data_IF_818334298488
#
_entry.id   IF_818334298488
#
_cell.length_a   1.000
_cell.length_b   1.000
_cell.length_c   1.000
_cell.angle_alpha   90.00
_cell.angle_beta   90.00
_cell.angle_gamma   90.00
#
_symmetry.space_group_name_H-M   'P 1'
#
loop_
_entity.id
_entity.type
_entity.pdbx_description
1 polymer ?
#
# COMPACT_ATOMS: atom_id res chain seq x y z
N UNK A 1 -24.25 8.54 -18.46
CA UNK A 1 -24.52 6.99 -18.50
C UNK A 1 -23.99 7.24 -20.33
N UNK A 2 -22.72 7.73 -20.14
CA UNK A 2 -21.96 8.19 -21.90
C UNK A 2 -20.15 7.45 -21.62
N UNK A 3 -19.83 8.06 -20.35
CA UNK A 3 -18.55 8.19 -20.81
C UNK A 3 -17.92 6.47 -20.67
N UNK A 4 -18.52 5.21 -20.17
CA UNK A 4 -18.56 4.13 -20.52
C UNK A 4 -18.28 3.43 -21.70
N UNK A 5 -19.44 4.08 -22.54
CA UNK A 5 -19.22 3.72 -24.39
C UNK A 5 -18.65 4.24 -24.72
N UNK A 6 -18.05 5.59 -24.71
CA UNK A 6 -16.69 6.28 -25.31
C UNK A 6 -15.45 5.82 -24.85
N UNK A 7 -15.36 4.95 -23.60
CA UNK A 7 -14.20 4.54 -23.20
C UNK A 7 -13.59 3.20 -24.00
N UNK A 8 -15.07 2.46 -24.21
CA UNK A 8 -15.04 1.11 -25.07
C UNK A 8 -14.78 1.21 -26.74
N UNK A 9 -15.44 1.92 -27.25
CA UNK A 9 -14.52 2.84 -28.40
C UNK A 9 -13.29 3.35 -28.83
N UNK A 10 -12.67 3.81 -27.79
CA UNK A 10 -11.55 4.32 -27.43
C UNK A 10 -10.68 2.92 -27.50
N UNK A 11 -10.81 1.74 -26.64
CA UNK A 11 -10.48 0.65 -26.29
C UNK A 11 -9.80 -0.09 -27.03
N UNK A 12 -11.09 -0.21 -28.31
CA UNK A 12 -11.77 -1.24 -29.28
C UNK A 12 -10.37 -0.65 -30.08
N UNK A 13 -10.83 0.89 -30.76
CA UNK A 13 -9.54 1.00 -32.06
C UNK A 13 -7.75 1.30 -31.13
N UNK A 14 -7.72 1.27 -29.58
CA UNK A 14 -6.42 0.92 -29.32
C UNK A 14 -5.41 -0.43 -29.27
N UNK A 15 -6.67 -0.96 -29.45
CA UNK A 15 -6.42 -3.24 -29.50
C UNK A 15 -6.47 -3.65 -30.70
N UNK A 16 -7.40 -3.22 -31.52
CA UNK A 16 -7.85 -3.20 -32.87
C UNK A 16 -6.31 -3.39 -33.91
N UNK A 17 -6.43 -4.55 -34.80
CA UNK A 17 -5.68 -4.45 -35.87
C UNK A 17 -6.00 -4.28 -37.07
N UNK A 18 -4.51 -3.90 -38.26
CA UNK A 18 -5.05 -2.87 -39.16
C UNK A 18 -5.98 -3.64 -40.45
N UNK A 19 -7.23 -3.19 -40.60
CA UNK A 19 -7.96 -4.53 -41.25
C UNK A 19 -7.34 -4.72 -42.47
N UNK A 20 -7.81 -6.54 -42.62
CA UNK A 20 -7.12 -6.71 -43.96
C UNK A 20 -8.08 -6.99 -45.14
N UNK A 21 -9.55 -5.69 -45.07
CA UNK A 21 -9.86 -5.43 -46.24
C UNK A 21 -9.15 -5.04 -46.96
N UNK A 22 -9.20 -5.16 -48.45
CA UNK A 22 -9.09 -4.34 -49.65
C UNK A 22 -9.95 -3.49 -50.03
N UNK A 23 -10.94 -3.10 -49.55
CA UNK A 23 -11.79 -2.30 -49.58
C UNK A 23 -11.30 -0.69 -48.90
N UNK A 24 -10.84 0.26 -50.03
CA UNK A 24 -10.39 1.42 -49.80
C UNK A 24 -11.13 2.39 -48.68
N UNK A 25 -12.48 2.30 -48.60
CA UNK A 25 -13.66 2.93 -48.00
C UNK A 25 -12.97 2.61 -46.27
N UNK A 26 -13.28 1.29 -46.22
CA UNK A 26 -13.05 0.63 -44.87
C UNK A 26 -11.76 1.03 -44.44
N UNK A 27 -10.87 1.32 -45.07
CA UNK A 27 -9.63 1.13 -45.05
C UNK A 27 -9.40 3.40 -44.34
N UNK A 28 -9.82 3.57 -45.25
CA UNK A 28 -10.07 5.44 -44.60
C UNK A 28 -10.51 5.33 -43.51
N UNK A 29 -11.87 5.24 -43.03
CA UNK A 29 -12.76 5.11 -41.86
C UNK A 29 -11.77 4.91 -41.01
N UNK A 30 -10.88 3.16 -40.68
CA UNK A 30 -10.12 3.10 -39.59
C UNK A 30 -8.82 3.96 -39.65
N UNK A 31 -8.69 4.66 -40.53
CA UNK A 31 -7.35 5.65 -40.54
C UNK A 31 -8.09 7.08 -39.70
N UNK A 32 -9.11 7.26 -39.62
CA UNK A 32 -10.31 8.33 -39.26
C UNK A 32 -9.71 8.18 -37.70
N UNK A 33 -10.64 7.14 -37.31
CA UNK A 33 -10.97 6.56 -36.11
C UNK A 33 -9.68 6.07 -35.57
N UNK A 34 -8.30 6.31 -35.78
CA UNK A 34 -6.87 5.82 -35.23
C UNK A 34 -6.71 7.33 -35.09
N UNK A 35 -6.85 8.18 -35.87
CA UNK A 35 -6.03 9.96 -35.95
C UNK A 35 -6.78 10.46 -34.32
N UNK A 36 -8.14 10.31 -34.64
CA UNK A 36 -9.26 10.36 -33.44
C UNK A 36 -8.65 10.14 -32.18
N UNK A 37 -8.42 8.69 -32.09
CA UNK A 37 -8.13 8.06 -30.80
C UNK A 37 -6.97 8.41 -30.39
N UNK A 38 -5.94 8.75 -31.48
CA UNK A 38 -4.48 9.20 -30.58
C UNK A 38 -4.70 10.57 -30.44
N UNK A 39 -5.01 11.23 -31.05
CA UNK A 39 -5.42 13.12 -31.00
C UNK A 39 -6.13 13.24 -28.87
N UNK A 40 -7.02 12.22 -29.08
CA UNK A 40 -8.05 12.22 -27.80
C UNK A 40 -6.81 11.68 -26.67
N UNK A 41 -6.19 10.24 -26.99
CA UNK A 41 -5.12 10.29 -25.81
C UNK A 41 -4.18 11.17 -25.78
N UNK A 42 -3.62 11.92 -26.74
CA UNK A 42 -2.22 13.36 -26.56
C UNK A 42 -3.09 14.26 -25.97
N UNK A 43 -4.73 14.89 -25.85
CA UNK A 43 -4.97 16.09 -25.37
C UNK A 43 -5.34 15.51 -23.68
N UNK A 44 -5.06 14.60 -23.10
CA UNK A 44 -5.35 14.21 -21.77
C UNK A 44 -4.02 13.87 -21.43
N UNK A 45 -2.44 13.88 -21.54
CA UNK A 45 -1.39 13.99 -21.39
C UNK A 45 -0.69 15.25 -21.06
N UNK A 46 -0.16 15.23 -19.90
CA UNK A 46 1.01 16.74 -19.75
C UNK A 46 1.67 16.67 -20.70
N UNK A 47 1.95 17.74 -21.37
CA UNK A 47 3.05 18.43 -22.56
C UNK A 47 4.45 17.64 -22.07
N UNK A 48 4.68 17.65 -21.29
CA UNK A 48 6.46 16.94 -20.95
C UNK A 48 6.11 15.33 -21.22
N UNK A 49 5.25 14.75 -20.88
CA UNK A 49 5.32 13.48 -21.40
C UNK A 49 4.56 12.95 -22.22
N UNK A 50 3.72 14.30 -23.02
CA UNK A 50 3.49 13.92 -24.42
C UNK A 50 5.05 14.42 -25.32
N UNK A 51 5.76 15.13 -25.13
CA UNK A 51 7.05 15.34 -25.79
C UNK A 51 7.79 14.30 -25.71
N UNK A 52 8.10 13.45 -24.70
CA UNK A 52 9.18 12.08 -24.42
C UNK A 52 8.04 10.73 -24.58
N UNK A 53 7.25 10.90 -25.27
CA UNK A 53 6.53 9.57 -26.03
C UNK A 53 6.25 10.16 -27.35
N UNK A 54 6.05 11.13 -27.81
CA UNK A 54 5.88 11.00 -29.47
C UNK A 54 7.60 11.52 -29.50
N UNK A 55 8.58 12.21 -28.87
CA UNK A 55 10.04 12.22 -29.18
C UNK A 55 10.75 10.85 -29.56
N UNK A 56 11.06 10.30 -30.94
CA UNK A 56 11.63 8.86 -31.26
C UNK A 56 10.55 8.33 -32.41
N UNK A 57 9.29 8.84 -32.19
CA UNK A 57 8.32 8.01 -32.99
C UNK A 57 7.59 8.27 -34.48
N UNK A 58 7.65 7.65 -35.60
CA UNK A 58 6.63 7.77 -36.37
C UNK A 58 5.50 7.16 -36.12
N UNK A 59 4.65 7.93 -35.04
CA UNK A 59 3.77 7.09 -34.81
C UNK A 59 2.75 6.85 -35.44
N UNK A 60 2.51 5.73 -36.13
CA UNK A 60 2.12 5.01 -37.18
C UNK A 60 0.40 4.83 -36.37
N UNK A 61 -0.26 4.35 -35.27
CA UNK A 61 -1.49 4.57 -34.94
C UNK A 61 -1.75 4.68 -33.29
N UNK A 62 -2.64 4.67 -33.19
CA UNK A 62 -3.03 4.76 -31.32
C UNK A 62 -2.83 3.92 -31.00
N UNK A 63 -2.48 2.80 -31.32
CA UNK A 63 -2.29 1.01 -30.69
C UNK A 63 -1.25 1.48 -30.27
N UNK A 64 -0.02 2.16 -31.03
CA UNK A 64 1.63 2.19 -30.79
C UNK A 64 1.81 3.41 -29.88
N UNK A 65 0.94 4.14 -29.74
CA UNK A 65 0.32 5.47 -28.82
C UNK A 65 0.37 4.58 -27.25
N UNK A 66 -0.76 4.36 -27.59
CA UNK A 66 -1.60 3.54 -26.69
C UNK A 66 0.02 2.51 -25.59
N UNK A 67 0.04 1.28 -26.42
CA UNK A 67 1.50 0.84 -26.32
C UNK A 67 2.66 1.43 -25.58
N UNK A 68 2.79 2.58 -25.85
CA UNK A 68 4.36 3.00 -25.24
C UNK A 68 3.66 3.98 -23.76
N UNK A 69 2.49 4.22 -24.13
CA UNK A 69 1.79 4.81 -22.63
C UNK A 69 2.09 3.84 -21.65
N UNK A 70 1.40 2.75 -22.32
CA UNK A 70 1.28 1.08 -21.17
C UNK A 70 3.11 0.81 -20.82
N UNK A 71 3.85 1.15 -21.93
CA UNK A 71 4.93 0.46 -21.26
C UNK A 71 5.87 1.37 -20.35
N UNK A 72 5.75 2.83 -20.29
CA UNK A 72 6.15 4.04 -19.94
C UNK A 72 5.92 4.01 -18.64
N UNK A 73 4.47 4.07 -18.43
CA UNK A 73 3.88 4.02 -17.05
C UNK A 73 3.49 2.47 -16.79
N UNK A 74 4.43 1.35 -16.75
CA UNK A 74 4.12 -0.10 -16.86
C UNK A 74 4.96 -0.12 -14.97
N UNK A 75 4.09 -0.76 -14.03
CA UNK A 75 4.37 -0.29 -12.84
C UNK A 75 5.70 -1.50 -12.39
N UNK A 76 5.97 -2.15 -13.32
CA UNK A 76 7.67 -2.61 -13.39
C UNK A 76 8.94 -1.86 -14.21
N UNK A 77 8.21 -0.76 -14.44
CA UNK A 77 9.50 0.34 -15.02
C UNK A 77 10.60 0.63 -14.18
N UNK A 78 11.63 0.82 -14.34
CA UNK A 78 12.64 1.37 -13.52
C UNK A 78 12.54 2.64 -12.57
N UNK A 79 11.35 3.48 -13.05
CA UNK A 79 11.17 4.46 -12.19
C UNK A 79 10.17 4.21 -11.25
N UNK A 80 9.24 3.49 -11.75
CA UNK A 80 8.23 2.85 -10.60
C UNK A 80 8.50 2.26 -9.47
N UNK A 81 9.55 1.44 -9.89
CA UNK A 81 9.97 0.58 -8.67
C UNK A 81 10.92 1.09 -7.84
N UNK A 82 11.84 2.08 -8.52
CA UNK A 82 12.89 2.77 -7.85
C UNK A 82 11.61 3.91 -7.00
N UNK A 83 10.71 4.83 -7.28
CA UNK A 83 10.17 5.29 -6.67
C UNK A 83 8.65 4.40 -5.77
N UNK A 84 8.86 3.01 -5.63
CA UNK A 84 8.35 2.28 -4.91
C UNK A 84 9.87 1.94 -3.26
N UNK A 85 10.25 1.63 -4.31
CA UNK A 85 11.60 1.34 -3.72
C UNK A 85 11.81 2.54 -2.33
N UNK A 86 11.99 3.91 -2.68
CA UNK A 86 12.07 4.98 -2.20
C UNK A 86 11.10 4.99 -1.03
N UNK A 87 10.11 4.94 -1.58
CA UNK A 87 8.73 4.37 -0.14
C UNK A 87 8.63 3.29 0.97
N UNK A 88 9.37 2.58 -0.23
CA UNK A 88 9.90 1.40 1.55
C UNK A 88 11.17 2.28 2.43
N UNK A 89 12.03 2.77 1.40
CA UNK A 89 13.08 3.03 2.47
C UNK A 89 12.61 4.03 3.09
N UNK A 90 12.00 5.61 2.39
CA UNK A 90 11.77 6.86 3.46
C UNK A 90 11.26 6.82 4.82
N UNK A 91 9.59 6.05 4.89
CA UNK A 91 8.81 6.55 6.28
C UNK A 91 9.66 5.57 7.33
N UNK A 92 10.14 6.38 8.08
CA UNK A 92 10.57 6.42 9.58
C UNK A 92 9.56 5.97 10.13
N UNK A 93 9.48 4.99 11.12
CA UNK A 93 8.76 4.34 12.25
C UNK A 93 8.02 5.55 12.93
N UNK A 94 6.46 5.63 12.65
CA UNK A 94 5.92 6.79 13.14
C UNK A 94 5.30 6.08 15.14
N UNK A 95 5.42 6.99 15.78
CA UNK A 95 4.87 6.69 17.32
C UNK A 95 3.99 5.77 17.34
N UNK A 96 3.13 5.03 16.20
CA UNK A 96 2.15 4.13 16.39
C UNK A 96 2.39 3.01 15.97
N UNK A 97 2.11 1.65 16.12
CA UNK A 97 2.99 0.57 15.67
C UNK A 97 2.00 -0.08 14.82
N UNK A 98 0.18 0.31 15.09
CA UNK A 98 -0.68 -0.17 14.29
C UNK A 98 -0.48 0.76 12.76
N UNK A 99 -0.07 1.75 13.01
CA UNK A 99 -0.04 2.57 11.30
C UNK A 99 1.16 1.87 10.79
N UNK A 100 1.81 1.57 11.46
CA UNK A 100 3.03 1.41 11.04
C UNK A 100 3.31 0.17 10.63
N UNK A 101 2.24 -1.22 11.19
CA UNK A 101 1.94 -2.43 10.30
C UNK A 101 1.43 -2.15 8.99
N UNK A 102 0.19 -1.18 9.46
CA UNK A 102 -0.49 -1.27 8.28
C UNK A 102 0.28 -0.43 7.02
N UNK A 103 1.00 0.26 7.26
CA UNK A 103 1.57 0.95 6.74
C UNK A 103 2.49 -0.60 5.51
N UNK A 104 3.66 -0.86 6.53
CA UNK A 104 4.84 -1.90 5.94
C UNK A 104 4.07 -3.21 5.03
N UNK A 105 2.82 -3.66 5.66
CA UNK A 105 2.07 -4.39 4.95
C UNK A 105 1.32 -3.98 3.53
N UNK A 106 1.10 -2.73 3.57
CA UNK A 106 0.87 -2.26 1.71
C UNK A 106 1.68 -1.54 1.26
N UNK A 107 3.47 -1.38 1.57
CA UNK A 107 4.16 -0.75 0.86
C UNK A 107 4.90 -2.74 0.62
N UNK A 108 4.96 -4.11 1.64
CA UNK A 108 5.10 -4.59 0.96
C UNK A 108 4.54 -5.05 -0.69
N UNK A 109 2.91 -5.41 -0.17
CA UNK A 109 2.35 -5.81 -1.25
C UNK A 109 2.52 -5.13 -2.87
N UNK A 110 2.87 -4.00 -2.75
CA UNK A 110 3.05 -2.79 -3.46
C UNK A 110 4.53 -3.34 -4.03
N UNK A 111 5.97 -3.78 -3.59
CA UNK A 111 6.69 -3.61 -3.83
C UNK A 111 6.68 -5.48 -4.55
N UNK A 112 5.79 -5.88 -4.13
CA UNK A 112 5.75 -7.66 -4.74
C UNK A 112 4.77 -7.00 -6.34
N UNK A 113 3.74 -6.34 -6.05
CA UNK A 113 3.47 -5.85 -7.63
C UNK A 113 4.13 -5.34 -8.61
N UNK A 114 5.05 -4.91 -8.42
CA UNK A 114 6.00 -4.38 -9.28
C UNK A 114 7.42 -5.31 -9.10
N UNK A 115 7.66 -6.45 -8.62
CA UNK A 115 8.30 -7.60 -8.99
C UNK A 115 9.87 -7.32 -8.59
N UNK A 116 9.85 -6.16 -7.17
CA UNK A 116 11.13 -6.71 -6.54
C UNK A 116 10.90 -7.89 -5.27
N UNK A 117 11.81 -8.45 -5.71
CA UNK A 117 11.84 -10.04 -4.84
C UNK A 117 13.21 -9.79 -4.31
N UNK A 118 13.08 -9.80 -2.98
CA UNK A 118 14.35 -9.55 -2.00
C UNK A 118 13.86 -10.80 -1.07
N UNK A 119 15.38 -11.64 -0.32
CA UNK A 119 14.79 -12.46 0.80
C UNK A 119 14.31 -11.88 1.68
N UNK A 120 13.05 -12.96 2.50
CA UNK A 120 12.46 -12.70 3.19
C UNK A 120 12.73 -12.74 4.55
N UNK A 121 14.30 -13.09 5.18
CA UNK A 121 15.22 -12.35 6.38
C UNK A 121 15.85 -10.77 5.83
N UNK A 122 15.90 -10.30 4.70
CA UNK A 122 16.32 -9.08 4.61
C UNK A 122 15.39 -8.29 4.82
N UNK A 123 13.88 -8.63 4.51
CA UNK A 123 12.81 -7.52 4.56
C UNK A 123 12.37 -7.33 6.10
N UNK A 124 12.47 -8.96 6.46
CA UNK A 124 12.50 -8.83 7.85
C UNK A 124 13.21 -7.95 8.71
N UNK A 125 14.41 -8.02 8.55
CA UNK A 125 15.51 -7.10 9.54
C UNK A 125 15.75 -5.55 8.83
N UNK A 126 15.15 -5.44 7.53
CA UNK A 126 14.30 -4.27 7.32
C UNK A 126 13.40 -3.15 8.14
N UNK A 127 12.48 -4.14 8.29
CA UNK A 127 10.99 -3.82 9.06
C UNK A 127 11.47 -3.44 10.37
N UNK A 128 12.66 -4.41 11.22
CA UNK A 128 12.95 -4.84 12.62
C UNK A 128 13.78 -2.82 13.03
N UNK A 129 14.89 -2.50 11.42
CA UNK A 129 15.52 -1.49 11.72
C UNK A 129 15.49 -0.57 11.69
N UNK A 130 14.28 0.08 11.06
CA UNK A 130 13.31 0.74 10.78
C UNK A 130 12.26 0.97 12.36
N UNK A 131 11.81 0.49 13.32
CA UNK A 131 10.98 0.73 14.37
C UNK A 131 12.73 1.14 15.63
N UNK A 132 13.54 0.51 15.19
CA UNK A 132 15.19 0.50 16.39
C UNK A 132 15.38 2.17 16.09
N UNK A 133 14.95 3.25 15.28
CA UNK A 133 15.31 4.35 15.36
C UNK A 133 14.35 5.35 16.35
N UNK A 134 13.72 4.26 17.07
CA UNK A 134 12.98 5.02 18.32
C UNK A 134 13.24 4.11 19.31
N UNK A 135 15.00 3.95 19.17
CA UNK A 135 15.14 2.92 20.37
C UNK A 135 14.81 2.91 21.83
N UNK A 136 14.64 4.33 22.36
CA UNK A 136 14.28 3.95 23.76
C UNK A 136 12.72 3.26 24.25
N UNK A 137 11.89 2.96 23.17
CA UNK A 137 10.86 2.80 23.37
C UNK A 137 10.66 1.66 22.63
N UNK A 138 11.26 0.83 22.40
CA UNK A 138 10.72 -0.60 21.61
C UNK A 138 12.27 -1.54 21.58
N UNK A 139 13.53 -1.02 22.12
CA UNK A 139 14.94 -1.50 22.30
C UNK A 139 13.97 -3.23 23.05
N UNK A 140 14.33 -3.24 24.25
CA UNK A 140 13.72 -4.59 24.78
C UNK A 140 12.30 -5.39 24.12
N UNK A 141 11.99 -4.80 23.02
CA UNK A 141 11.02 -5.34 22.35
C UNK A 141 11.69 -5.99 21.34
N UNK A 142 12.15 -5.30 20.30
CA UNK A 142 13.21 -5.78 19.43
C UNK A 142 14.43 -6.69 20.02
N UNK A 143 14.42 -6.73 21.30
CA UNK A 143 15.72 -7.76 21.51
C UNK A 143 15.27 -8.83 22.02
N UNK A 144 13.49 -8.96 22.32
CA UNK A 144 12.70 -10.15 22.89
C UNK A 144 12.71 -10.78 21.41
N UNK A 145 12.27 -10.51 20.38
CA UNK A 145 11.99 -10.26 19.14
C UNK A 145 13.26 -11.62 18.61
N UNK A 146 14.00 -10.65 18.34
CA UNK A 146 15.90 -11.62 17.95
C UNK A 146 15.64 -12.61 18.86
N UNK A 147 15.54 -12.85 19.95
CA UNK A 147 16.08 -13.96 20.92
C UNK A 147 15.04 -14.92 20.67
N UNK A 148 13.66 -14.69 20.62
CA UNK A 148 12.86 -15.49 20.40
C UNK A 148 12.56 -15.59 18.72
N UNK A 149 12.92 -15.96 17.90
CA UNK A 149 13.24 -15.98 16.54
C UNK A 149 14.25 -16.86 16.54
N UNK A 150 13.79 -17.90 15.56
CA UNK A 150 14.95 -18.93 14.84
C UNK A 150 15.04 -18.68 14.02
N UNK A 151 16.26 -19.73 13.34
CA UNK A 151 16.64 -18.86 11.98
C UNK A 151 16.25 -18.51 10.65
N UNK A 152 14.54 -18.84 10.89
CA UNK A 152 14.33 -18.12 9.32
C UNK A 152 12.98 -17.62 9.65
N UNK A 153 13.54 -16.27 10.06
CA UNK A 153 12.56 -14.79 10.17
C UNK A 153 11.80 -14.91 8.71
N UNK A 154 10.76 -14.47 8.52
CA UNK A 154 10.13 -13.84 7.89
C UNK A 154 9.37 -12.42 7.97
N UNK A 155 9.37 -11.87 6.84
CA UNK A 155 8.24 -10.54 7.14
C UNK A 155 6.97 -10.87 7.84
N UNK A 156 6.11 -11.62 7.32
CA UNK A 156 5.16 -12.02 8.22
C UNK A 156 5.15 -12.13 9.91
N UNK A 157 5.70 -12.97 9.94
CA UNK A 157 5.87 -13.89 11.73
C UNK A 157 6.39 -12.30 12.34
N UNK A 158 7.23 -11.44 12.16
CA UNK A 158 7.27 -9.66 12.45
C UNK A 158 6.04 -9.75 12.31
N UNK A 159 5.24 -8.63 11.28
CA UNK A 159 4.17 -8.17 11.74
C UNK A 159 3.32 -9.05 12.66
N UNK A 160 3.29 -9.97 12.52
CA UNK A 160 2.18 -10.78 13.16
C UNK A 160 2.33 -11.06 14.90
N UNK A 161 4.19 -10.90 15.05
CA UNK A 161 4.28 -10.62 16.59
C UNK A 161 4.09 -9.36 17.07
N UNK A 162 4.27 -8.38 16.19
CA UNK A 162 3.97 -7.06 16.83
C UNK A 162 2.98 -6.66 16.54
N UNK A 163 1.47 -7.30 16.23
CA UNK A 163 0.00 -7.22 16.17
C UNK A 163 0.23 -8.07 17.65
N UNK A 164 0.96 -8.93 18.27
CA UNK A 164 0.26 -9.92 19.06
C UNK A 164 0.76 -8.57 20.01
N UNK A 165 1.66 -8.22 20.12
CA UNK A 165 2.19 -7.35 21.48
C UNK A 165 1.18 -6.00 21.82
N UNK A 166 0.84 -5.30 20.59
CA UNK A 166 -0.07 -4.37 20.51
C UNK A 166 -1.70 -5.20 21.18
N UNK A 167 -1.70 -6.17 20.77
CA UNK A 167 -3.14 -6.98 21.61
C UNK A 167 -2.62 -7.33 23.20
N UNK A 168 -1.34 -7.75 23.88
CA UNK A 168 -1.30 -7.82 24.98
C UNK A 168 -0.83 -6.51 26.02
N UNK A 169 -0.70 -5.60 25.01
CA UNK A 169 -0.78 -4.38 25.89
C UNK A 169 -1.97 -3.47 25.95
N UNK A 170 -3.17 -3.95 25.20
CA UNK A 170 -4.22 -3.28 25.30
C UNK A 170 -5.00 -4.07 26.60
N UNK A 171 -5.00 -5.41 26.22
CA UNK A 171 -5.47 -6.31 27.43
C UNK A 171 -5.14 -6.01 28.58
N UNK A 172 -3.27 -5.74 29.04
CA UNK A 172 -3.38 -5.30 30.47
C UNK A 172 -3.57 -4.20 30.76
N UNK A 173 -4.15 -3.22 30.35
CA UNK A 173 -4.43 -1.91 30.11
C UNK A 173 -6.00 -2.01 30.82
N UNK A 174 -6.90 -2.67 30.52
CA UNK A 174 -7.90 -3.40 30.20
C UNK A 174 -8.79 -3.66 31.57
N UNK A 175 -7.39 -4.94 31.76
CA UNK A 175 -7.72 -5.19 33.31
C UNK A 175 -6.69 -4.66 34.03
N UNK A 176 -6.19 -3.45 34.21
CA UNK A 176 -6.07 -2.52 35.56
C UNK A 176 -6.75 -1.67 35.13
N UNK A 177 -7.62 -1.15 34.45
CA UNK A 177 -8.38 -0.19 34.43
C UNK A 177 -10.17 -1.05 34.84
N UNK A 178 -10.10 -2.10 35.07
CA UNK A 178 -10.99 -3.18 35.55
C UNK A 178 -10.76 -3.25 37.08
N UNK A 179 -9.58 -3.62 37.29
CA UNK A 179 -9.38 -3.12 39.11
C UNK A 179 -9.94 -2.16 39.55
N UNK A 180 -9.34 -0.87 39.08
CA UNK A 180 -9.34 0.30 40.13
C UNK A 180 -10.82 0.79 40.10
N UNK A 181 -11.40 0.22 39.18
CA UNK A 181 -12.95 0.27 39.08
C UNK A 181 -13.71 -0.49 40.13
N UNK A 182 -13.30 -1.88 40.41
CA UNK A 182 -13.71 -2.40 41.48
C UNK A 182 -12.95 -1.81 42.65
N UNK A 183 -11.92 -1.56 42.87
CA UNK A 183 -11.55 -1.21 44.21
C UNK A 183 -12.55 0.24 44.83
N UNK A 184 -13.01 1.26 43.54
CA UNK A 184 -13.41 2.07 44.32
C UNK A 184 -15.17 2.10 44.20
N UNK A 185 -15.70 0.59 43.97
CA UNK A 185 -16.90 0.35 43.89
C UNK A 185 -17.36 -0.61 45.22
N UNK A 186 -16.22 -1.18 46.00
CA UNK A 186 -16.17 -1.60 47.45
C UNK A 186 -16.42 -0.41 48.67
N UNK A 187 -17.23 0.45 49.20
CA UNK A 187 -17.18 0.81 50.25
C UNK A 187 -17.57 -0.39 51.23
N UNK A 188 -16.35 -0.84 52.63
CA UNK A 188 -17.13 -1.25 53.56
C UNK A 188 -18.30 -0.87 54.21
N UNK A 189 -19.35 -1.58 54.41
CA UNK A 189 -20.66 -1.46 55.19
C UNK A 189 -20.43 -1.13 56.71
N UNK A 190 -20.32 0.33 57.15
CA UNK A 190 -20.56 0.82 57.97
C UNK A 190 -21.58 0.14 59.32
N UNK A 191 -21.51 -0.72 60.36
CA UNK A 191 -22.26 -1.63 61.34
C UNK A 191 -23.50 -0.38 61.83
N UNK A 192 -24.20 -0.61 62.03
CA UNK A 192 -25.50 0.33 62.51
C UNK A 192 -24.66 0.52 64.34
N UNK A 193 -24.73 1.48 64.47
CA UNK A 193 -24.46 2.22 66.25
C UNK A 193 -26.23 1.48 66.96
N UNK A 194 -26.08 0.63 67.65
CA UNK A 194 -27.39 0.82 68.48
C UNK A 194 -27.23 1.59 69.98
N UNK A 195 -27.80 2.65 70.29
CA UNK A 195 -27.87 3.37 71.21
C UNK A 195 -28.60 2.08 72.30
N UNK A 196 -27.71 1.92 73.35
CA UNK A 196 -28.75 1.62 74.60
C UNK A 196 -28.67 2.89 75.72
N UNK A 197 -29.93 3.22 75.63
CA UNK A 197 -30.02 4.08 77.12
C UNK A 197 -30.25 2.66 78.07
N UNK A 198 -30.05 3.00 79.37
CA UNK A 198 -29.94 2.62 80.78
C UNK A 198 -30.01 3.94 81.73
N UNK A 199 -31.18 3.74 82.36
CA UNK A 199 -32.06 4.68 83.27
C UNK A 199 -31.02 5.55 83.64
#
# INVERSE_FOLDING_TARGET
MNVELSARGLCEVCHSYVPSSSDPSSLIEWHQENIEAAQIILSHLHQEISISIVVGIKVKSAKALWSKITIKFSSKTFTNRGRTWVQWECPKFTRKIEEYIKECSKILFDIAGIGISLPPDIMAYSILGKISQDRSKYDHFIDSMVLSMNSNINTQQILDKLSELIRNKNTRRDCQKNTIKEENGSRPYSLPQTNFHIN
#
